data_IF_569397098726
#
_entry.id   IF_569397098726
#
_cell.length_a   1.000
_cell.length_b   1.000
_cell.length_c   1.000
_cell.angle_alpha   90.00
_cell.angle_beta   90.00
_cell.angle_gamma   90.00
#
_symmetry.space_group_name_H-M   'P 1'
#
loop_
_entity.id
_entity.type
_entity.pdbx_description
1 polymer ?
#
# COMPACT_ATOMS: atom_id res chain seq x y z
N UNK A 1 1.12 25.58 -72.54
CA UNK A 1 1.84 23.74 -72.01
C UNK A 1 1.51 24.14 -70.61
N UNK A 2 0.31 23.47 -70.02
CA UNK A 2 0.47 23.79 -68.33
C UNK A 2 0.46 21.71 -67.81
N UNK A 3 1.67 21.69 -66.99
CA UNK A 3 1.64 20.39 -66.46
C UNK A 3 1.12 20.37 -65.25
N UNK A 4 0.15 19.25 -65.08
CA UNK A 4 -0.19 19.06 -63.66
C UNK A 4 0.23 18.07 -63.18
N UNK A 5 0.63 18.49 -61.66
CA UNK A 5 1.31 17.25 -60.83
C UNK A 5 0.28 17.16 -60.24
N UNK A 6 0.33 15.59 -59.70
CA UNK A 6 -0.56 14.89 -59.06
C UNK A 6 0.04 14.75 -57.61
N UNK A 7 -0.13 15.10 -56.86
CA UNK A 7 -0.31 14.69 -55.18
C UNK A 7 -0.41 13.52 -54.57
N UNK A 8 0.50 12.40 -54.29
CA UNK A 8 0.09 11.01 -53.66
C UNK A 8 -0.08 11.21 -52.44
N UNK A 9 -1.41 11.50 -51.76
CA UNK A 9 -1.84 11.16 -50.52
C UNK A 9 -1.38 9.95 -49.88
N UNK A 10 -0.46 10.22 -48.81
CA UNK A 10 0.00 8.53 -48.75
C UNK A 10 -0.91 8.61 -47.49
N UNK A 11 -1.96 7.78 -47.01
CA UNK A 11 -2.73 7.49 -45.95
C UNK A 11 -2.19 6.87 -44.67
N UNK A 12 -2.05 7.71 -43.66
CA UNK A 12 -1.19 6.55 -42.54
C UNK A 12 -1.95 5.35 -41.45
N UNK A 13 -1.83 4.71 -41.50
CA UNK A 13 -2.39 4.03 -40.98
C UNK A 13 -2.74 3.80 -39.21
N UNK A 14 -4.49 4.56 -38.82
CA UNK A 14 -4.69 4.46 -37.80
C UNK A 14 -4.37 3.39 -36.84
N UNK A 15 -3.47 4.12 -35.60
CA UNK A 15 -2.94 2.77 -34.66
C UNK A 15 -4.32 2.89 -33.78
N UNK A 16 -4.86 1.72 -33.62
CA UNK A 16 -6.30 1.15 -32.99
C UNK A 16 -5.39 1.15 -31.59
N UNK A 17 -5.93 2.39 -30.75
CA UNK A 17 -5.80 1.93 -29.42
C UNK A 17 -6.31 0.78 -28.37
N UNK A 18 -5.62 -0.28 -28.12
CA UNK A 18 -6.10 -1.24 -27.50
C UNK A 18 -6.90 -0.48 -26.23
N UNK A 19 -8.05 -0.56 -25.85
CA UNK A 19 -8.68 -0.34 -24.60
C UNK A 19 -7.98 -1.27 -23.06
N UNK A 20 -7.23 -0.65 -22.57
CA UNK A 20 -6.66 -0.99 -21.42
C UNK A 20 -7.31 -2.06 -20.67
N UNK A 21 -7.52 -2.91 -20.30
CA UNK A 21 -8.38 -3.81 -19.46
C UNK A 21 -7.95 -3.37 -18.05
N UNK A 22 -9.45 -2.92 -17.54
CA UNK A 22 -8.94 -2.19 -16.07
C UNK A 22 -8.25 -3.41 -14.91
N UNK A 23 -7.68 -3.05 -14.00
CA UNK A 23 -7.13 -4.11 -13.22
C UNK A 23 -7.92 -4.94 -12.48
N UNK A 24 -7.63 -6.22 -12.96
CA UNK A 24 -8.65 -7.38 -12.88
C UNK A 24 -8.50 -7.52 -10.87
N UNK A 25 -9.75 -7.72 -10.37
CA UNK A 25 -9.75 -7.34 -8.89
C UNK A 25 -9.45 -9.34 -8.57
N UNK A 26 -8.25 -9.28 -7.93
CA UNK A 26 -7.74 -11.00 -7.69
C UNK A 26 -8.23 -10.91 -5.80
N UNK A 27 -8.84 -12.13 -5.97
CA UNK A 27 -9.56 -12.88 -4.62
C UNK A 27 -8.39 -12.76 -3.57
N UNK A 28 -9.25 -12.44 -2.40
CA UNK A 28 -8.22 -12.74 -0.99
C UNK A 28 -7.98 -13.97 -1.30
N UNK A 29 -8.05 -15.09 -1.21
CA UNK A 29 -7.69 -16.13 -1.44
C UNK A 29 -6.91 -16.94 -2.73
N UNK A 30 -6.79 -15.80 -3.30
CA UNK A 30 -5.95 -16.69 -4.83
C UNK A 30 -4.47 -15.84 -4.66
N UNK A 31 -4.77 -14.45 -4.04
CA UNK A 31 -3.27 -14.23 -3.26
C UNK A 31 -2.87 -14.78 -2.34
N UNK A 32 -3.63 -15.49 -1.52
CA UNK A 32 -3.27 -15.97 -0.30
C UNK A 32 -1.97 -17.13 -0.96
N UNK A 33 -2.84 -18.11 -1.63
CA UNK A 33 -2.71 -19.19 -2.53
C UNK A 33 -1.02 -18.65 -3.22
N UNK A 34 -0.94 -18.15 -3.64
CA UNK A 34 -0.17 -17.23 -4.47
C UNK A 34 1.09 -16.91 -3.98
N UNK A 35 1.00 -16.31 -2.33
CA UNK A 35 1.68 -16.24 -1.39
C UNK A 35 2.29 -17.24 -0.72
N UNK A 36 1.69 -18.06 -0.36
CA UNK A 36 1.80 -19.26 -0.09
C UNK A 36 2.70 -20.36 -0.48
N UNK A 37 2.55 -20.21 -1.64
CA UNK A 37 2.94 -21.17 -2.75
C UNK A 37 4.55 -20.95 -2.99
N UNK A 38 4.56 -19.60 -3.40
CA UNK A 38 6.18 -18.59 -3.22
C UNK A 38 7.27 -18.88 -1.71
N UNK A 39 6.00 -19.14 -0.31
CA UNK A 39 6.77 -18.81 0.81
C UNK A 39 7.08 -20.86 1.07
N UNK A 40 6.19 -21.90 0.51
CA UNK A 40 6.77 -23.01 1.01
C UNK A 40 7.54 -23.60 -0.17
N UNK A 41 7.66 -23.25 -1.10
CA UNK A 41 8.69 -23.81 -2.48
C UNK A 41 10.41 -22.94 -2.00
N UNK A 42 9.92 -22.14 -1.18
CA UNK A 42 11.94 -21.77 -0.46
C UNK A 42 11.84 -22.18 0.99
N UNK A 43 11.03 -22.66 1.93
CA UNK A 43 10.97 -23.38 2.95
C UNK A 43 11.60 -24.65 2.98
N UNK A 44 11.69 -25.48 1.64
CA UNK A 44 12.50 -26.63 1.55
C UNK A 44 13.96 -26.67 1.90
N UNK A 45 14.53 -25.64 2.74
CA UNK A 45 15.63 -25.42 3.12
C UNK A 45 16.51 -24.58 3.85
N UNK A 46 15.34 -24.40 5.11
CA UNK A 46 15.97 -23.73 6.12
C UNK A 46 14.97 -24.19 7.41
N UNK A 47 15.77 -24.65 8.42
CA UNK A 47 14.90 -24.97 9.68
C UNK A 47 14.25 -23.69 10.08
N UNK A 48 12.97 -23.88 10.90
CA UNK A 48 12.14 -22.64 11.24
C UNK A 48 12.93 -22.16 12.55
N UNK A 49 12.79 -20.82 12.52
CA UNK A 49 13.18 -19.81 13.59
C UNK A 49 11.96 -19.85 14.30
N UNK A 50 12.36 -20.27 15.82
CA UNK A 50 11.25 -20.24 16.72
C UNK A 50 11.32 -18.08 17.13
N UNK A 51 9.63 -17.94 16.78
CA UNK A 51 9.44 -16.54 17.39
C UNK A 51 9.04 -16.48 18.90
N UNK A 52 10.21 -15.99 19.49
CA UNK A 52 10.16 -15.37 20.60
C UNK A 52 9.93 -14.24 20.41
N UNK A 53 8.46 -13.34 20.21
CA UNK A 53 8.20 -12.19 20.59
C UNK A 53 8.95 -11.49 22.07
N UNK A 54 10.21 -10.72 21.82
CA UNK A 54 10.32 -10.07 22.79
C UNK A 54 9.78 -8.53 22.56
N UNK A 55 8.97 -8.49 23.89
CA UNK A 55 8.34 -7.18 24.17
C UNK A 55 8.84 -5.97 24.33
N UNK A 56 9.25 -5.25 23.51
CA UNK A 56 10.16 -3.84 23.78
C UNK A 56 9.37 -3.29 24.41
N UNK A 57 9.50 -2.69 25.85
CA UNK A 57 8.84 -1.69 26.30
C UNK A 57 9.90 -0.11 26.45
N UNK A 58 10.43 -0.10 25.32
CA UNK A 58 11.05 1.30 25.20
C UNK A 58 10.88 2.06 23.93
N UNK A 59 10.33 3.24 23.83
CA UNK A 59 10.57 4.54 22.78
C UNK A 59 10.80 3.92 21.73
N UNK A 60 9.61 3.34 21.04
CA UNK A 60 9.05 3.65 19.63
C UNK A 60 9.59 3.70 18.13
N UNK A 61 10.79 2.80 18.43
CA UNK A 61 12.19 3.28 17.68
C UNK A 61 11.21 2.16 16.86
N UNK A 62 10.66 1.91 15.34
CA UNK A 62 10.70 0.50 14.61
C UNK A 62 11.71 0.28 13.89
N UNK A 63 12.22 -0.80 14.13
CA UNK A 63 13.37 -1.38 13.15
C UNK A 63 13.14 -1.92 12.15
N UNK A 64 14.22 -2.31 10.67
CA UNK A 64 14.07 -3.12 9.93
C UNK A 64 12.83 -4.22 10.04
N UNK A 65 11.99 -4.88 9.02
CA UNK A 65 11.16 -5.94 9.41
C UNK A 65 12.24 -7.22 8.20
N UNK A 66 12.48 -8.34 8.79
CA UNK A 66 13.22 -9.25 8.55
C UNK A 66 12.51 -10.81 8.66
N UNK A 67 11.67 -10.98 9.82
CA UNK A 67 10.80 -11.67 10.37
C UNK A 67 9.80 -11.72 10.15
N UNK A 68 8.86 -11.47 9.20
CA UNK A 68 7.58 -11.11 8.47
C UNK A 68 7.46 -10.53 7.39
N UNK A 69 6.23 -10.87 6.90
CA UNK A 69 5.52 -10.06 5.36
C UNK A 69 6.00 -8.51 5.82
N UNK A 70 6.07 -8.42 4.67
CA UNK A 70 5.47 -5.88 4.59
C UNK A 70 4.66 -6.34 3.52
N UNK A 71 3.72 -5.15 3.48
CA UNK A 71 2.79 -5.32 2.81
C UNK A 71 2.34 -3.67 2.52
N UNK A 72 2.82 -3.10 1.63
CA UNK A 72 2.40 -1.76 1.49
C UNK A 72 1.00 -1.53 1.05
N UNK A 73 0.26 -0.61 1.21
CA UNK A 73 -1.00 0.15 0.50
C UNK A 73 -0.95 1.19 0.20
N UNK A 74 -1.05 1.60 -1.14
CA UNK A 74 -2.00 2.45 -1.38
C UNK A 74 -2.96 2.91 -1.63
N UNK A 75 -3.51 3.97 -0.47
CA UNK A 75 -5.11 3.49 -0.29
C UNK A 75 -5.75 4.86 -1.43
N UNK A 76 -6.42 4.52 -2.28
CA UNK A 76 -7.51 5.01 -3.10
C UNK A 76 -8.94 5.31 -2.57
N UNK A 77 -9.94 6.20 -2.37
CA UNK A 77 -11.18 5.94 -2.79
C UNK A 77 -12.00 5.12 -2.86
N UNK A 78 -11.91 4.61 -4.07
CA UNK A 78 -12.89 3.05 -4.49
C UNK A 78 -11.50 1.87 -3.90
N UNK A 79 -10.36 2.05 -5.16
CA UNK A 79 -9.68 0.90 -5.41
C UNK A 79 -7.96 1.14 -4.58
N UNK A 80 -7.94 0.39 -3.55
CA UNK A 80 -6.52 0.54 -3.22
C UNK A 80 -5.33 -0.45 -3.63
N UNK A 81 -4.30 -0.50 -3.65
CA UNK A 81 -3.16 -0.96 -4.61
C UNK A 81 -2.43 -1.07 -3.59
N UNK A 82 -1.81 -2.58 -3.52
CA UNK A 82 -1.01 -3.31 -2.59
C UNK A 82 -0.14 -4.26 -3.49
N UNK A 83 1.28 -3.75 -2.44
CA UNK A 83 2.13 -5.00 -2.84
C UNK A 83 2.77 -5.74 -1.38
N UNK A 84 3.19 -6.91 -1.82
CA UNK A 84 3.56 -7.91 -0.41
C UNK A 84 4.82 -8.30 -1.25
N UNK A 85 6.23 -8.37 0.08
CA UNK A 85 6.93 -9.01 0.26
C UNK A 85 7.30 -9.53 1.01
N UNK A 86 8.14 -10.62 0.16
CA UNK A 86 8.55 -11.53 1.36
C UNK A 86 9.42 -11.25 2.15
N UNK A 87 10.31 -12.28 2.97
CA UNK A 87 11.11 -12.18 4.31
C UNK A 87 12.26 -11.75 3.57
N UNK A 88 12.64 -12.21 2.31
CA UNK A 88 14.31 -11.84 1.69
C UNK A 88 13.87 -10.25 0.72
N UNK A 89 12.81 -9.73 1.08
CA UNK A 89 12.39 -8.06 0.41
C UNK A 89 11.94 -8.47 -1.60
N UNK A 90 11.82 -9.91 -1.55
CA UNK A 90 11.13 -9.75 -3.39
C UNK A 90 9.60 -9.73 -3.31
N UNK A 91 9.15 -9.29 -4.38
CA UNK A 91 7.53 -9.12 -4.17
C UNK A 91 7.06 -10.41 -4.73
N UNK A 92 6.22 -10.79 -3.68
CA UNK A 92 5.68 -12.29 -3.86
C UNK A 92 3.95 -11.68 -4.41
N UNK A 93 3.30 -10.74 -4.48
CA UNK A 93 2.07 -10.28 -5.09
C UNK A 93 1.92 -9.15 -5.17
N UNK A 94 1.39 -8.76 -6.11
CA UNK A 94 1.09 -7.39 -6.45
C UNK A 94 -0.38 -7.12 -6.80
N UNK A 95 -1.60 -6.00 -6.37
CA UNK A 95 -2.56 -6.33 -7.29
C UNK A 95 -3.61 -4.90 -6.45
N UNK A 96 -4.78 -4.97 -6.86
CA UNK A 96 -5.82 -4.15 -6.15
C UNK A 96 -6.82 -4.96 -5.37
N UNK A 97 -7.13 -3.93 -4.20
CA UNK A 97 -8.66 -4.08 -3.31
C UNK A 97 -9.54 -3.29 -3.25
N UNK A 98 -10.53 -3.59 -3.17
CA UNK A 98 -11.95 -2.50 -3.06
C UNK A 98 -11.32 -1.47 -1.05
N UNK A 99 -11.43 -0.73 -1.56
CA UNK A 99 -11.22 0.29 -0.05
C UNK A 99 -12.50 0.42 0.80
N UNK A 100 -13.10 -0.85 0.74
CA UNK A 100 -14.50 -1.26 1.97
C UNK A 100 -13.97 -1.64 3.19
N UNK A 101 -14.29 -1.37 4.29
CA UNK A 101 -13.94 -2.16 5.67
C UNK A 101 -14.15 -3.92 5.38
N UNK A 102 -15.10 -4.42 4.25
CA UNK A 102 -15.61 -5.82 4.29
C UNK A 102 -14.35 -6.31 3.46
N UNK A 103 -13.67 -5.91 2.14
CA UNK A 103 -12.73 -6.04 1.71
C UNK A 103 -11.55 -5.71 1.97
N UNK A 104 -11.10 -5.18 2.70
CA UNK A 104 -9.66 -4.82 3.32
C UNK A 104 -9.66 -5.67 4.89
N UNK A 105 -10.75 -5.93 5.30
CA UNK A 105 -10.87 -7.41 6.63
C UNK A 105 -10.28 -8.46 5.97
N UNK A 106 -11.09 -8.99 4.90
CA UNK A 106 -10.77 -10.49 4.68
C UNK A 106 -9.53 -10.34 3.72
N UNK A 107 -9.40 -9.47 3.34
CA UNK A 107 -7.78 -9.27 2.52
C UNK A 107 -6.65 -9.91 3.85
N UNK A 108 -6.92 -8.90 4.57
CA UNK A 108 -5.60 -8.79 5.64
C UNK A 108 -5.95 -10.21 6.99
N UNK A 109 -7.05 -10.76 6.97
CA UNK A 109 -7.48 -11.65 7.98
C UNK A 109 -6.48 -12.54 6.97
N UNK A 110 -6.19 -13.07 5.47
CA UNK A 110 -6.53 -13.85 5.03
C UNK A 110 -4.54 -14.21 4.88
N UNK A 111 -3.93 -13.37 5.56
CA UNK A 111 -2.71 -13.16 5.82
C UNK A 111 -2.20 -13.23 7.06
N UNK A 112 -0.94 -13.80 7.31
CA UNK A 112 0.02 -14.22 8.57
C UNK A 112 0.04 -13.01 9.27
N UNK A 113 0.52 -12.61 10.25
CA UNK A 113 0.45 -11.42 10.60
C UNK A 113 2.17 -10.64 10.35
N UNK A 114 1.62 -9.37 9.61
CA UNK A 114 2.56 -8.48 8.61
C UNK A 114 3.13 -7.29 9.07
N UNK A 115 3.77 -6.77 9.25
CA UNK A 115 4.07 -5.11 8.72
C UNK A 115 3.24 -4.63 7.42
N UNK A 116 2.51 -3.69 7.59
CA UNK A 116 1.52 -2.97 6.97
C UNK A 116 1.29 -1.81 7.05
N UNK A 117 1.70 -1.01 5.41
CA UNK A 117 2.71 0.11 5.49
C UNK A 117 1.27 0.98 4.82
N UNK A 118 0.76 1.64 5.00
CA UNK A 118 -0.42 2.93 4.08
C UNK A 118 0.25 4.17 4.41
N UNK A 119 0.02 5.31 3.61
CA UNK A 119 -0.11 6.50 3.52
C UNK A 119 -1.23 7.47 4.67
N UNK A 120 -0.75 8.14 5.00
CA UNK A 120 -1.89 9.53 5.96
C UNK A 120 -2.59 9.58 4.51
N UNK A 121 -4.00 9.49 4.93
CA UNK A 121 -4.74 10.21 4.12
C UNK A 121 -6.46 10.16 4.61
N UNK A 122 -7.51 9.78 4.02
CA UNK A 122 -9.09 10.13 4.25
C UNK A 122 -9.37 8.86 5.02
N UNK A 123 -8.60 7.77 4.25
CA UNK A 123 -9.35 6.52 4.87
C UNK A 123 -8.03 5.77 5.79
N UNK A 124 -7.00 6.31 6.23
CA UNK A 124 -6.15 5.62 6.95
C UNK A 124 -6.37 5.15 8.20
N UNK A 125 -7.33 6.22 8.49
CA UNK A 125 -7.87 5.96 10.16
C UNK A 125 -8.71 4.96 10.64
N UNK A 126 -9.64 4.15 9.90
CA UNK A 126 -10.15 3.07 9.82
C UNK A 126 -9.52 2.17 9.33
N UNK A 127 -8.76 2.38 8.07
CA UNK A 127 -7.95 0.74 7.87
C UNK A 127 -6.76 0.30 8.55
N UNK A 128 -5.95 1.52 9.20
CA UNK A 128 -5.45 1.15 10.26
C UNK A 128 -5.76 0.60 11.38
N UNK A 129 -7.61 1.01 12.03
CA UNK A 129 -7.79 0.42 13.22
C UNK A 129 -8.27 -1.33 12.77
N UNK A 130 -8.62 -1.21 11.82
CA UNK A 130 -9.76 -3.02 11.09
C UNK A 130 -8.23 -3.79 11.15
N UNK A 131 -6.69 -3.60 10.23
CA UNK A 131 -5.59 -3.93 10.06
C UNK A 131 -5.04 -4.44 11.38
N UNK A 132 -4.91 -3.18 12.62
CA UNK A 132 -4.36 -3.54 13.55
C UNK A 132 -4.97 -4.83 14.42
N UNK A 133 -6.66 -4.40 14.40
CA UNK A 133 -7.49 -5.93 14.89
C UNK A 133 -7.24 -7.06 14.83
N UNK A 134 -7.13 -6.90 13.17
CA UNK A 134 -6.16 -8.24 12.85
C UNK A 134 -5.26 -8.81 13.16
N UNK A 135 -4.38 -8.17 13.96
CA UNK A 135 -3.17 -8.74 14.71
C UNK A 135 -2.03 -8.00 13.77
N UNK A 136 -2.00 -7.44 12.89
CA UNK A 136 -0.64 -6.85 11.86
C UNK A 136 -0.29 -5.46 12.53
N UNK A 137 0.87 -5.60 12.76
CA UNK A 137 2.01 -4.11 13.01
C UNK A 137 1.26 -2.86 11.21
N UNK A 138 0.99 -1.80 11.86
CA UNK A 138 0.52 -0.78 10.82
C UNK A 138 1.59 0.39 10.86
N UNK A 139 2.23 1.11 9.56
CA UNK A 139 2.76 2.02 9.58
C UNK A 139 2.39 3.06 8.86
N UNK A 140 1.89 4.23 9.72
CA UNK A 140 0.97 5.65 8.00
C UNK A 140 1.91 5.98 8.41
N UNK A 141 2.55 6.12 7.13
CA UNK A 141 3.62 7.10 6.55
C UNK A 141 2.98 8.60 6.06
N UNK A 142 4.04 9.78 6.63
CA UNK A 142 3.70 10.81 6.12
C UNK A 142 4.99 11.27 4.92
N UNK A 143 3.94 11.69 3.83
CA UNK A 143 4.32 11.68 2.50
C UNK A 143 5.22 13.44 2.90
N UNK A 144 4.45 13.68 3.32
CA UNK A 144 4.99 15.49 3.48
C UNK A 144 6.29 15.76 3.99
N UNK A 145 6.46 14.77 5.04
CA UNK A 145 8.14 14.92 5.83
C UNK A 145 9.08 13.72 4.89
N UNK A 146 8.15 12.90 3.87
CA UNK A 146 9.76 11.78 3.51
C UNK A 146 10.02 12.58 2.37
N UNK A 147 9.25 13.56 1.47
CA UNK A 147 9.86 14.44 0.50
C UNK A 147 11.02 15.54 0.96
N UNK A 148 11.64 15.11 1.54
CA UNK A 148 12.45 16.27 2.15
C UNK A 148 13.41 17.08 1.35
N UNK A 149 12.48 17.78 0.83
CA UNK A 149 13.45 18.52 -0.54
C UNK A 149 12.35 19.54 -0.66
N UNK A 150 12.18 20.78 -0.62
CA UNK A 150 11.60 22.27 -0.88
C UNK A 150 11.93 22.33 -2.65
N UNK A 151 12.49 21.22 -3.48
CA UNK A 151 13.18 21.63 -5.01
C UNK A 151 12.43 21.13 -5.91
N UNK A 152 11.39 20.26 -6.18
CA UNK A 152 10.14 20.49 -7.25
C UNK A 152 9.26 19.88 -7.20
N UNK A 153 8.86 21.43 -7.35
CA UNK A 153 7.26 21.45 -8.20
C UNK A 153 7.12 20.35 -9.26
N UNK A 154 7.29 19.25 -9.39
CA UNK A 154 6.63 18.59 -10.27
C UNK A 154 5.64 17.59 -9.66
N UNK A 155 4.45 17.51 -9.79
CA UNK A 155 3.56 16.62 -9.88
C UNK A 155 3.55 15.59 -9.09
N UNK A 156 3.21 15.53 -7.24
CA UNK A 156 3.61 14.73 -6.54
C UNK A 156 3.76 13.32 -7.30
N UNK A 157 4.91 12.97 -7.23
CA UNK A 157 4.93 11.46 -7.29
C UNK A 157 4.41 10.97 -6.29
N UNK A 158 3.18 10.32 -6.38
CA UNK A 158 2.42 9.20 -5.57
C UNK A 158 3.03 8.16 -5.53
N UNK A 159 3.78 7.74 -3.65
CA UNK A 159 4.01 7.13 -3.19
C UNK A 159 3.50 5.27 -3.52
N UNK A 160 3.99 4.86 -4.21
CA UNK A 160 3.01 3.24 -4.61
C UNK A 160 3.41 2.71 -3.60
N UNK A 161 2.05 1.37 -3.63
CA UNK A 161 2.49 0.67 -2.29
C UNK A 161 3.74 -0.10 -2.58
N UNK A 162 4.56 -0.15 -3.48
CA UNK A 162 5.83 -1.15 -3.85
C UNK A 162 7.07 -0.15 -2.75
N UNK A 163 6.67 1.24 -3.10
CA UNK A 163 7.93 1.74 -2.66
C UNK A 163 7.38 2.23 -1.06
N UNK A 164 6.25 2.15 -0.57
CA UNK A 164 5.70 2.37 0.94
C UNK A 164 6.00 0.92 1.37
N UNK A 165 6.05 -0.76 0.95
CA UNK A 165 6.51 -1.69 1.35
C UNK A 165 8.15 -1.96 1.39
N UNK A 166 8.67 -1.18 0.23
CA UNK A 166 10.52 -1.02 0.68
C UNK A 166 10.85 -0.35 1.80
N UNK A 167 10.19 0.93 1.93
CA UNK A 167 10.84 1.60 2.77
C UNK A 167 10.28 1.51 4.34
N UNK A 168 9.16 0.42 4.30
CA UNK A 168 8.44 -0.08 6.08
C UNK A 168 9.42 -1.38 6.34
N UNK A 169 9.99 -2.11 5.11
CA UNK A 169 10.88 -3.14 5.15
C UNK A 169 12.26 -2.94 6.06
N UNK A 170 12.89 -1.92 5.25
CA UNK A 170 14.37 -1.51 5.27
C UNK A 170 14.56 -0.22 6.20
N UNK A 171 14.19 0.60 5.62
CA UNK A 171 13.92 1.81 6.72
C UNK A 171 12.41 3.01 6.91
N UNK A 172 12.27 2.18 8.25
CA UNK A 172 10.79 2.23 8.33
C UNK A 172 10.64 4.03 8.85
N UNK A 173 11.89 4.15 9.51
CA UNK A 173 11.97 5.45 10.25
C UNK A 173 11.68 7.34 9.05
N UNK A 174 12.32 6.25 7.91
CA UNK A 174 11.87 7.76 6.72
C UNK A 174 10.60 7.68 6.07
N UNK A 175 10.11 6.49 6.88
CA UNK A 175 8.76 7.27 6.61
C UNK A 175 7.86 8.20 7.81
N UNK A 176 8.87 8.64 8.43
CA UNK A 176 8.11 9.59 9.55
C UNK A 176 6.49 9.14 9.93
N UNK A 177 6.80 7.67 10.59
CA UNK A 177 5.37 7.64 10.80
C UNK A 177 4.78 7.98 12.15
N UNK A 178 3.55 7.90 11.28
CA UNK A 178 2.62 9.24 12.63
C UNK A 178 1.56 8.07 13.16
N UNK A 179 0.79 8.53 14.35
CA UNK A 179 -0.23 7.53 14.93
C UNK A 179 -1.73 8.49 14.75
N UNK A 180 -2.47 8.17 14.16
CA UNK A 180 -3.68 8.67 14.49
C UNK A 180 -4.37 8.31 16.15
N UNK A 181 -5.18 9.45 16.40
CA UNK A 181 -5.93 9.38 17.22
C UNK A 181 -7.35 8.65 18.02
N UNK A 182 -7.17 7.95 19.12
CA UNK A 182 -8.29 6.69 19.23
C UNK A 182 -9.14 6.70 18.45
N UNK A 183 -10.63 6.04 18.21
CA UNK A 183 -11.33 5.80 17.90
C UNK A 183 -12.56 7.26 18.45
N UNK A 184 -12.21 7.26 19.93
CA UNK A 184 -13.08 7.62 21.08
C UNK A 184 -12.58 9.53 20.39
N UNK A 185 -11.54 9.64 20.63
CA UNK A 185 -11.15 11.17 20.10
C UNK A 185 -10.99 11.42 18.94
N UNK A 186 -11.47 10.58 18.23
CA UNK A 186 -12.02 11.21 16.73
C UNK A 186 -13.12 11.32 16.80
N UNK A 187 -14.05 10.50 17.18
CA UNK A 187 -15.37 10.90 17.33
C UNK A 187 -15.60 12.11 18.39
N UNK A 188 -15.13 12.24 19.39
CA UNK A 188 -15.34 13.66 19.97
C UNK A 188 -15.00 15.00 19.06
N UNK A 189 -13.85 14.84 18.25
CA UNK A 189 -13.61 15.90 17.45
C UNK A 189 -14.45 16.04 16.49
N UNK A 190 -15.16 15.18 15.58
CA UNK A 190 -15.85 15.17 14.67
C UNK A 190 -17.00 16.08 15.54
N UNK A 191 -17.50 15.82 16.52
CA UNK A 191 -18.72 16.70 17.74
C UNK A 191 -18.26 17.93 17.63
N UNK A 192 -17.00 17.87 18.13
CA UNK A 192 -16.76 19.57 18.09
C UNK A 192 -16.39 20.52 16.81
N UNK A 193 -16.01 20.19 15.68
CA UNK A 193 -15.93 20.65 14.71
C UNK A 193 -17.35 20.77 13.71
N UNK A 194 -18.33 19.50 13.98
CA UNK A 194 -19.59 20.34 13.40
C UNK A 194 -20.36 21.28 14.55
N UNK A 195 -20.13 21.48 15.46
CA UNK A 195 -20.82 22.04 16.46
C UNK A 195 -19.92 23.80 16.14
N UNK A 196 -18.96 23.70 15.88
CA UNK A 196 -17.84 25.24 15.42
C UNK A 196 -18.44 25.48 13.75
N UNK A 197 -19.24 24.32 13.76
CA UNK A 197 -19.36 24.95 12.09
C UNK A 197 -21.07 25.53 11.99
N UNK A 198 -21.80 25.10 13.00
CA UNK A 198 -23.10 25.96 13.23
C UNK A 198 -23.34 26.99 14.05
N UNK A 199 -22.07 27.60 14.77
CA UNK A 199 -21.93 29.05 14.94
C UNK A 199 -21.13 30.00 14.21
#
# INVERSE_FOLDING_TARGET
MKKHSKSSQRSEPTLKRTKAHGPVQRDAKEVLAEVLGKLTGKLDGRRAVSTSAKENRRGNTVGPNRDRLTVGVDLGDRWSQYCILGLEGETLAEGQLRTTQEDVGAFFQALTPARVVIEVGTHSPWVQDVITELGHEVLVANPRLMEGSKRRKRKSDRIDANKLARLGRVDPQSLYPIRHRSREVRQDLVVLRARDALV
#
